data_IF_153971795970
#
_entry.id   IF_153971795970
#
_cell.length_a   1.000
_cell.length_b   1.000
_cell.length_c   1.000
_cell.angle_alpha   90.00
_cell.angle_beta   90.00
_cell.angle_gamma   90.00
#
_symmetry.space_group_name_H-M   'P 1'
#
loop_
_entity.id
_entity.type
_entity.pdbx_description
1 polymer ?
#
# COMPACT_ATOMS: atom_id res chain seq x y z
N UNK A 1 26.70 11.07 -32.93
CA UNK A 1 26.29 10.66 -33.56
C UNK A 1 25.87 12.23 -35.03
N UNK A 2 26.06 11.92 -36.06
CA UNK A 2 25.78 13.49 -36.81
C UNK A 2 24.07 13.04 -37.49
N UNK A 3 23.14 13.95 -36.24
CA UNK A 3 21.93 13.71 -36.30
C UNK A 3 21.16 15.22 -37.88
N UNK A 4 21.40 15.09 -38.81
CA UNK A 4 21.10 15.63 -39.86
C UNK A 4 19.72 15.48 -40.73
N UNK A 5 19.40 13.87 -40.37
CA UNK A 5 18.17 13.61 -40.88
C UNK A 5 17.43 12.55 -40.10
N UNK A 6 16.31 12.29 -40.20
CA UNK A 6 15.51 11.84 -39.79
C UNK A 6 16.16 10.11 -39.37
N UNK A 7 16.19 9.48 -38.39
CA UNK A 7 16.87 8.12 -38.33
C UNK A 7 15.79 6.96 -38.70
N UNK A 8 16.60 6.21 -39.09
CA UNK A 8 15.49 4.98 -39.94
C UNK A 8 15.30 4.16 -38.12
N UNK A 9 14.25 4.08 -38.12
CA UNK A 9 13.88 3.20 -37.10
C UNK A 9 14.89 2.12 -37.34
N UNK A 10 15.22 1.44 -37.96
CA UNK A 10 15.94 -0.17 -38.26
C UNK A 10 17.52 0.24 -37.52
N UNK A 11 17.52 1.45 -38.20
CA UNK A 11 19.64 1.71 -37.92
C UNK A 11 19.11 1.90 -36.37
N UNK A 12 18.38 2.81 -35.74
CA UNK A 12 18.09 3.16 -33.97
C UNK A 12 18.14 1.78 -33.31
N UNK A 13 16.99 1.11 -33.97
CA UNK A 13 17.16 -0.21 -33.31
C UNK A 13 18.83 -1.26 -33.38
N UNK A 14 18.88 -0.97 -34.12
CA UNK A 14 20.35 -1.45 -34.11
C UNK A 14 21.38 -1.35 -33.20
N UNK A 15 21.17 0.88 -33.02
CA UNK A 15 22.10 1.39 -32.04
C UNK A 15 21.97 1.00 -30.69
N UNK A 16 20.58 1.10 -30.80
CA UNK A 16 20.27 0.91 -28.92
C UNK A 16 20.69 -0.53 -28.55
N UNK A 17 20.43 -2.07 -30.03
CA UNK A 17 20.74 -3.14 -29.21
C UNK A 17 22.64 -3.43 -29.32
N UNK A 18 23.44 -2.29 -30.01
CA UNK A 18 24.49 -2.48 -29.58
C UNK A 18 25.05 -1.25 -28.63
N UNK A 19 24.11 -0.71 -28.24
CA UNK A 19 24.45 -0.42 -26.80
C UNK A 19 23.94 -1.06 -25.84
N UNK A 20 23.45 -2.29 -25.54
CA UNK A 20 22.65 -3.03 -24.95
C UNK A 20 23.75 -3.71 -24.10
N UNK A 21 24.64 -3.34 -23.68
CA UNK A 21 25.35 -3.17 -22.53
C UNK A 21 24.93 -2.54 -21.46
N UNK A 22 24.75 -1.43 -21.77
CA UNK A 22 24.30 -0.20 -20.57
C UNK A 22 22.83 -0.18 -20.65
N UNK A 23 22.13 -0.92 -21.75
CA UNK A 23 20.32 -0.46 -21.07
C UNK A 23 19.69 -1.63 -21.49
N UNK A 24 19.16 -1.97 -20.55
CA UNK A 24 18.39 -3.11 -19.78
C UNK A 24 17.09 -3.79 -21.06
N UNK A 25 16.89 -4.86 -21.42
CA UNK A 25 15.97 -5.64 -22.11
C UNK A 25 14.67 -4.61 -22.15
N UNK A 26 14.58 -4.62 -21.15
CA UNK A 26 13.09 -3.85 -20.82
C UNK A 26 13.08 -2.07 -21.31
N UNK A 27 14.13 -1.70 -20.95
CA UNK A 27 14.24 -0.02 -21.56
C UNK A 27 14.36 -0.07 -22.85
N UNK A 28 14.64 -1.25 -23.72
CA UNK A 28 15.28 -1.33 -24.96
C UNK A 28 14.07 -1.62 -25.32
N UNK A 29 12.74 -2.47 -25.06
CA UNK A 29 11.87 -2.30 -25.40
C UNK A 29 10.43 -1.50 -25.51
N UNK A 30 10.93 -0.37 -24.47
CA UNK A 30 9.82 0.67 -23.89
C UNK A 30 10.29 1.74 -24.94
N UNK A 31 11.63 2.18 -25.17
CA UNK A 31 12.06 2.79 -26.46
C UNK A 31 11.83 2.36 -27.48
N UNK A 32 11.47 1.44 -27.54
CA UNK A 32 10.78 0.72 -29.29
C UNK A 32 9.03 0.96 -28.99
N UNK A 33 8.61 0.75 -28.27
CA UNK A 33 7.25 0.97 -27.63
C UNK A 33 7.02 2.73 -27.84
N UNK A 34 7.50 4.04 -27.21
CA UNK A 34 7.47 5.11 -27.08
C UNK A 34 8.02 6.00 -28.99
N UNK A 35 9.01 5.19 -29.52
CA UNK A 35 8.87 5.57 -30.64
C UNK A 35 8.15 4.95 -31.73
N UNK A 36 7.84 3.99 -31.28
CA UNK A 36 6.80 3.20 -32.20
C UNK A 36 7.46 2.40 -33.28
N UNK A 37 9.11 2.22 -33.36
CA UNK A 37 10.21 1.48 -34.18
C UNK A 37 9.47 0.58 -35.15
N UNK A 38 8.58 -0.59 -34.44
CA UNK A 38 7.91 -1.31 -35.34
C UNK A 38 7.14 -1.44 -36.92
N UNK A 39 6.91 0.23 -36.56
CA UNK A 39 5.23 0.86 -37.67
C UNK A 39 5.79 2.05 -38.12
N UNK A 40 6.61 2.43 -38.19
CA UNK A 40 7.23 3.85 -38.28
C UNK A 40 8.79 3.55 -39.43
N UNK A 41 8.66 4.46 -40.32
CA UNK A 41 9.74 4.48 -41.30
C UNK A 41 11.11 5.10 -40.73
N UNK A 42 10.83 6.03 -39.75
CA UNK A 42 11.82 7.37 -39.28
C UNK A 42 11.08 7.80 -38.01
N UNK A 43 11.75 8.18 -37.26
CA UNK A 43 11.81 8.80 -35.61
C UNK A 43 12.67 10.09 -35.54
N UNK A 44 11.60 11.17 -34.91
CA UNK A 44 12.25 12.34 -34.62
C UNK A 44 12.90 11.85 -33.34
N UNK A 45 14.34 12.18 -33.23
CA UNK A 45 15.00 11.98 -32.13
C UNK A 45 16.13 13.50 -32.27
N UNK A 46 15.73 13.76 -30.73
CA UNK A 46 17.02 15.05 -30.96
C UNK A 46 18.56 14.36 -30.41
N UNK A 47 19.40 14.94 -30.62
CA UNK A 47 20.35 14.39 -30.35
C UNK A 47 21.34 15.46 -29.03
N UNK A 48 22.65 15.36 -28.89
CA UNK A 48 22.87 16.21 -28.16
C UNK A 48 24.44 16.25 -29.01
N UNK A 49 25.15 17.64 -28.96
CA UNK A 49 26.32 17.85 -29.48
C UNK A 49 27.31 19.02 -28.36
N UNK A 50 28.06 18.98 -27.68
CA UNK A 50 28.63 19.16 -26.73
C UNK A 50 27.53 19.40 -25.18
N UNK A 51 26.88 20.48 -25.48
CA UNK A 51 25.77 20.61 -23.97
C UNK A 51 24.44 21.54 -24.66
N UNK A 52 24.32 21.28 -25.90
CA UNK A 52 23.41 21.79 -26.89
C UNK A 52 22.37 20.78 -27.63
N UNK A 53 20.84 20.82 -27.43
CA UNK A 53 20.34 19.52 -27.94
C UNK A 53 20.08 20.30 -29.73
N UNK A 54 20.45 19.16 -30.48
CA UNK A 54 20.31 19.15 -31.96
C UNK A 54 18.94 18.74 -32.38
N UNK A 55 17.91 19.51 -32.76
CA UNK A 55 16.49 18.65 -32.90
C UNK A 55 16.78 17.76 -34.98
N UNK A 56 16.18 16.95 -34.90
CA UNK A 56 15.95 16.18 -36.53
C UNK A 56 15.64 17.99 -37.65
N UNK A 57 15.66 17.88 -38.24
CA UNK A 57 15.38 18.42 -39.86
C UNK A 57 13.67 18.95 -40.09
N UNK A 58 12.94 18.02 -39.41
CA UNK A 58 11.56 18.20 -39.21
C UNK A 58 11.16 19.37 -38.12
N UNK A 59 12.12 19.70 -36.82
CA UNK A 59 11.61 20.36 -36.13
C UNK A 59 11.02 19.96 -35.05
N UNK A 60 10.50 18.29 -34.85
CA UNK A 60 10.00 17.45 -34.36
C UNK A 60 10.27 16.22 -33.62
N UNK A 61 10.92 16.52 -32.35
CA UNK A 61 11.47 15.06 -31.25
C UNK A 61 10.60 14.63 -30.41
N UNK A 62 10.38 13.69 -30.11
CA UNK A 62 9.38 12.83 -28.85
C UNK A 62 10.53 12.79 -27.71
N UNK A 63 12.00 12.48 -28.17
CA UNK A 63 13.06 12.05 -26.93
C UNK A 63 13.85 12.98 -27.45
N UNK A 64 14.60 13.10 -26.30
CA UNK A 64 16.46 13.70 -26.37
C UNK A 64 17.27 12.58 -26.11
N UNK A 65 17.92 12.37 -26.91
CA UNK A 65 18.93 10.85 -26.40
C UNK A 65 20.45 11.54 -26.67
N UNK A 66 21.23 11.29 -25.63
CA UNK A 66 22.66 11.31 -25.95
C UNK A 66 23.51 11.49 -24.67
N UNK A 67 24.44 11.05 -25.00
CA UNK A 67 25.63 11.47 -24.30
C UNK A 67 26.36 13.30 -24.00
N UNK A 68 26.45 14.31 -23.06
CA UNK A 68 26.75 14.92 -23.13
C UNK A 68 28.47 15.05 -22.49
N UNK A 69 28.83 15.71 -23.38
CA UNK A 69 30.58 16.16 -22.94
C UNK A 69 30.73 16.63 -21.84
N UNK A 70 32.14 15.90 -21.01
CA UNK A 70 32.35 16.30 -19.49
C UNK A 70 33.05 15.54 -18.94
N UNK A 71 34.17 15.85 -17.81
CA UNK A 71 34.57 15.06 -17.09
C UNK A 71 34.07 15.23 -15.50
N UNK A 72 34.12 13.87 -14.75
CA UNK A 72 33.79 14.17 -13.37
C UNK A 72 34.24 15.47 -12.52
N UNK A 73 32.95 16.16 -12.11
CA UNK A 73 33.14 17.27 -11.26
C UNK A 73 33.40 18.49 -12.36
N UNK A 74 33.02 18.55 -13.40
CA UNK A 74 32.72 19.19 -14.32
C UNK A 74 31.62 20.01 -13.97
N UNK A 75 30.66 20.96 -13.98
CA UNK A 75 29.34 21.92 -14.54
C UNK A 75 29.20 22.04 -16.11
N UNK A 76 27.89 21.58 -16.21
CA UNK A 76 27.56 21.24 -17.85
C UNK A 76 26.01 21.62 -17.57
N UNK A 77 25.79 23.03 -17.69
CA UNK A 77 24.71 23.63 -18.09
C UNK A 77 23.82 23.55 -19.54
N UNK A 78 22.34 22.49 -19.54
CA UNK A 78 22.61 21.69 -20.73
C UNK A 78 21.25 22.84 -21.26
N UNK A 79 21.82 22.88 -22.73
CA UNK A 79 20.63 24.09 -23.39
C UNK A 79 19.66 23.06 -24.22
N UNK A 80 18.47 22.88 -23.11
CA UNK A 80 17.14 21.74 -23.65
C UNK A 80 15.61 22.94 -24.35
N UNK A 81 16.17 24.19 -24.71
CA UNK A 81 15.05 25.25 -24.76
C UNK A 81 14.49 25.01 -26.18
N UNK A 82 15.24 24.28 -26.98
CA UNK A 82 14.85 24.27 -28.82
C UNK A 82 13.95 22.90 -28.79
N UNK A 83 14.19 22.06 -27.48
CA UNK A 83 13.51 20.72 -27.19
C UNK A 83 12.20 20.53 -26.54
N UNK A 84 12.07 21.59 -25.58
CA UNK A 84 10.80 22.27 -24.57
C UNK A 84 10.10 22.49 -25.94
N UNK A 85 10.62 23.14 -26.60
CA UNK A 85 9.50 24.59 -27.79
C UNK A 85 9.23 23.44 -28.92
N UNK A 86 9.81 22.20 -29.01
CA UNK A 86 9.55 20.75 -30.03
C UNK A 86 8.46 20.39 -29.22
N UNK A 87 7.95 19.89 -28.01
CA UNK A 87 7.07 19.28 -27.33
C UNK A 87 7.90 17.90 -27.00
N UNK A 88 9.04 18.00 -26.51
CA UNK A 88 9.96 16.76 -26.48
C UNK A 88 9.32 16.09 -25.20
N UNK A 89 9.08 14.87 -24.94
CA UNK A 89 8.57 14.41 -23.23
C UNK A 89 9.13 13.22 -22.70
N UNK A 90 10.86 13.29 -23.20
CA UNK A 90 11.36 12.51 -23.02
C UNK A 90 12.91 12.76 -22.76
N UNK A 91 13.31 12.75 -21.84
CA UNK A 91 15.42 13.62 -21.63
C UNK A 91 16.26 12.68 -21.13
N UNK A 92 16.80 11.60 -21.97
CA UNK A 92 17.82 11.01 -21.28
C UNK A 92 19.47 11.41 -21.57
N UNK A 93 19.48 11.88 -20.54
CA UNK A 93 21.15 12.77 -20.66
C UNK A 93 21.99 11.81 -20.17
N UNK A 94 23.21 11.22 -20.80
CA UNK A 94 23.78 10.18 -19.98
C UNK A 94 25.39 11.32 -19.58
N UNK A 95 25.92 11.51 -18.45
CA UNK A 95 27.14 12.19 -18.22
C UNK A 95 27.79 11.96 -17.16
N UNK A 96 29.02 11.55 -17.16
CA UNK A 96 29.54 11.90 -15.90
C UNK A 96 30.12 13.12 -15.56
N UNK A 97 29.64 14.07 -16.11
CA UNK A 97 29.58 15.38 -15.50
C UNK A 97 28.71 15.93 -14.63
N UNK A 98 28.65 17.07 -13.91
CA UNK A 98 27.51 17.56 -13.08
C UNK A 98 26.50 18.25 -14.44
N UNK A 99 25.38 17.87 -14.53
CA UNK A 99 24.47 18.32 -15.60
C UNK A 99 23.95 19.66 -14.51
N UNK A 100 23.25 20.50 -15.43
CA UNK A 100 22.25 21.45 -14.83
C UNK A 100 21.32 21.40 -15.78
N UNK A 101 20.03 21.03 -15.65
CA UNK A 101 18.80 20.51 -16.31
C UNK A 101 17.72 21.49 -15.95
N UNK A 102 17.23 22.46 -16.11
CA UNK A 102 15.89 23.47 -15.98
C UNK A 102 15.27 23.47 -16.96
N UNK A 103 13.69 23.01 -16.82
CA UNK A 103 12.50 22.01 -18.02
C UNK A 103 11.61 23.28 -17.50
N UNK A 104 11.22 24.15 -17.86
CA UNK A 104 9.82 25.12 -17.86
C UNK A 104 8.94 24.26 -17.59
N UNK A 105 8.45 22.66 -18.24
CA UNK A 105 7.92 21.81 -18.60
C UNK A 105 7.12 21.91 -19.92
N UNK A 106 5.66 20.59 -20.01
CA UNK A 106 4.89 20.01 -21.20
C UNK A 106 3.86 20.78 -21.09
N UNK A 107 3.58 21.35 -22.44
CA UNK A 107 2.00 21.99 -22.78
C UNK A 107 1.37 21.05 -22.96
N UNK A 108 1.40 19.60 -23.14
CA UNK A 108 0.57 18.44 -23.88
C UNK A 108 1.09 16.78 -23.10
N UNK A 109 0.93 16.36 -22.48
CA UNK A 109 1.14 15.28 -22.24
C UNK A 109 1.63 14.38 -23.11
N UNK A 110 3.08 13.75 -23.00
CA UNK A 110 3.68 12.85 -23.55
C UNK A 110 3.09 11.44 -23.36
N UNK A 111 3.30 10.61 -24.46
CA UNK A 111 3.03 9.21 -24.43
C UNK A 111 4.05 8.51 -24.04
N UNK A 112 4.30 8.83 -22.84
CA UNK A 112 6.00 8.22 -21.92
C UNK A 112 5.57 7.09 -21.11
N UNK A 113 4.46 6.67 -20.26
CA UNK A 113 4.22 5.44 -20.01
C UNK A 113 4.41 4.33 -20.00
N UNK A 114 5.57 3.62 -21.24
CA UNK A 114 5.92 2.63 -21.08
C UNK A 114 7.61 2.34 -21.08
N UNK A 115 7.84 4.13 -21.44
CA UNK A 115 9.30 4.15 -20.91
C UNK A 115 9.79 4.30 -19.80
N UNK A 116 8.13 5.14 -18.57
CA UNK A 116 8.35 5.44 -17.57
C UNK A 116 8.26 3.81 -16.72
N UNK A 117 7.57 3.08 -16.90
CA UNK A 117 7.26 1.83 -16.71
C UNK A 117 8.53 0.82 -16.77
N UNK A 118 9.29 1.09 -17.92
CA UNK A 118 10.80 0.19 -17.86
C UNK A 118 11.85 1.11 -16.88
N UNK A 119 11.68 2.42 -16.38
CA UNK A 119 12.52 3.27 -15.53
C UNK A 119 12.07 2.79 -14.10
N UNK A 120 10.88 2.68 -13.63
CA UNK A 120 10.07 2.62 -12.35
C UNK A 120 9.10 1.14 -12.42
N UNK A 121 9.87 0.22 -12.89
CA UNK A 121 8.94 -1.30 -12.84
C UNK A 121 7.80 -1.39 -11.52
N UNK A 122 8.28 -0.82 -10.16
CA UNK A 122 7.30 -0.91 -8.70
C UNK A 122 6.51 0.24 -8.70
N UNK A 123 6.36 1.43 -9.83
CA UNK A 123 5.14 2.24 -9.05
C UNK A 123 4.41 2.10 -10.54
N UNK A 124 3.58 2.90 -10.14
CA UNK A 124 2.17 3.37 -11.22
C UNK A 124 2.46 4.10 -12.20
N UNK A 125 2.84 4.08 -13.33
CA UNK A 125 3.55 5.18 -14.56
C UNK A 125 2.27 5.38 -14.76
N UNK A 126 1.27 5.26 -15.29
CA UNK A 126 0.09 5.26 -15.67
C UNK A 126 -0.38 6.73 -15.93
N UNK A 127 -0.25 7.66 -15.40
CA UNK A 127 -0.49 8.91 -15.53
C UNK A 127 0.99 9.95 -15.47
N UNK A 128 2.30 9.26 -15.82
CA UNK A 128 3.29 9.84 -15.80
C UNK A 128 3.25 10.85 -17.38
N UNK A 129 3.75 11.97 -17.52
CA UNK A 129 3.84 12.90 -18.53
C UNK A 129 4.89 13.42 -19.24
N UNK A 130 6.34 13.69 -18.50
CA UNK A 130 7.66 13.76 -18.87
C UNK A 130 8.37 12.80 -17.98
N UNK A 131 9.30 12.46 -18.67
CA UNK A 131 10.45 11.35 -18.00
C UNK A 131 11.90 12.54 -18.50
N UNK A 132 12.63 12.42 -17.12
CA UNK A 132 14.04 12.86 -17.17
C UNK A 132 14.88 12.08 -16.44
N UNK A 133 15.61 11.97 -17.18
CA UNK A 133 17.07 10.46 -16.76
C UNK A 133 18.30 11.31 -17.17
N UNK A 134 19.29 11.16 -16.02
CA UNK A 134 20.50 11.91 -15.91
C UNK A 134 21.37 10.16 -15.60
N UNK A 135 22.81 11.24 -15.24
CA UNK A 135 24.01 10.47 -15.45
C UNK A 135 24.21 10.00 -13.98
N UNK A 136 25.57 9.92 -13.74
CA UNK A 136 26.52 9.47 -13.01
C UNK A 136 27.47 11.00 -12.27
N UNK A 137 26.67 11.91 -12.80
CA UNK A 137 27.23 13.40 -12.13
C UNK A 137 26.65 13.44 -10.63
N UNK A 138 27.23 14.50 -10.30
CA UNK A 138 26.36 15.22 -8.92
C UNK A 138 25.30 16.80 -9.74
N UNK A 139 24.26 15.93 -10.23
CA UNK A 139 23.27 16.64 -11.25
C UNK A 139 22.17 17.47 -10.44
N UNK A 140 22.43 18.41 -11.15
CA UNK A 140 20.62 19.51 -10.48
C UNK A 140 19.44 19.87 -11.36
N UNK A 141 18.52 19.06 -11.01
CA UNK A 141 17.89 18.78 -11.89
C UNK A 141 16.56 19.37 -11.36
N UNK A 142 15.58 20.72 -12.24
CA UNK A 142 14.60 21.11 -11.88
C UNK A 142 14.07 21.16 -13.10
N UNK A 143 12.56 20.63 -12.62
CA UNK A 143 11.27 20.74 -13.67
C UNK A 143 9.79 21.80 -13.32
N UNK A 144 9.59 22.65 -13.47
CA UNK A 144 8.77 23.78 -12.95
C UNK A 144 7.69 23.60 -13.49
N UNK A 145 7.13 22.26 -14.49
CA UNK A 145 5.78 22.36 -14.64
C UNK A 145 5.05 21.69 -14.01
N UNK A 146 3.47 21.83 -14.37
CA UNK A 146 2.72 20.98 -13.31
C UNK A 146 1.83 19.69 -13.91
N UNK A 147 2.61 19.13 -14.95
CA UNK A 147 2.66 17.62 -15.00
C UNK A 147 3.15 16.87 -14.58
N UNK A 148 2.42 15.79 -14.45
CA UNK A 148 2.99 14.22 -13.83
C UNK A 148 4.54 13.80 -14.61
N UNK A 149 5.49 14.00 -13.40
CA UNK A 149 7.29 13.85 -13.94
C UNK A 149 7.94 12.88 -13.48
N UNK A 150 8.64 11.88 -14.51
CA UNK A 150 9.52 11.11 -13.84
C UNK A 150 10.63 11.48 -14.09
N UNK A 151 11.39 11.31 -12.66
CA UNK A 151 12.88 11.99 -12.64
C UNK A 151 13.66 10.51 -12.24
N UNK A 152 14.94 10.24 -13.03
CA UNK A 152 15.83 9.13 -12.55
C UNK A 152 17.02 9.86 -12.61
N UNK A 153 17.67 10.39 -11.27
CA UNK A 153 19.04 11.12 -11.48
C UNK A 153 19.98 10.34 -11.73
N UNK A 154 19.95 8.82 -11.52
CA UNK A 154 21.22 8.38 -11.72
C UNK A 154 22.27 8.11 -10.79
N UNK A 155 23.24 7.82 -10.69
CA UNK A 155 24.17 7.75 -9.21
C UNK A 155 25.41 9.61 -8.92
N UNK A 156 25.06 9.59 -7.86
CA UNK A 156 25.86 11.25 -7.94
C UNK A 156 24.86 11.71 -6.14
N UNK A 157 25.86 12.99 -5.94
CA UNK A 157 24.90 13.65 -5.37
C UNK A 157 23.96 15.28 -5.56
N UNK A 158 22.56 14.17 -5.84
CA UNK A 158 21.59 15.18 -6.67
C UNK A 158 20.96 15.95 -6.14
N UNK A 159 20.59 17.22 -6.68
CA UNK A 159 19.89 17.68 -6.20
C UNK A 159 18.69 18.23 -7.46
N UNK A 160 17.51 17.49 -6.69
CA UNK A 160 16.16 17.48 -7.77
C UNK A 160 14.67 18.37 -7.44
N UNK A 161 14.30 19.12 -8.30
CA UNK A 161 13.25 19.80 -7.44
C UNK A 161 12.09 19.73 -8.97
N UNK A 162 10.76 19.20 -8.67
CA UNK A 162 9.66 19.01 -9.26
C UNK A 162 8.77 20.20 -9.28
N UNK A 163 7.76 20.49 -10.13
CA UNK A 163 6.54 21.25 -9.91
C UNK A 163 5.40 20.39 -9.40
N UNK A 164 4.26 21.09 -9.41
CA UNK A 164 3.10 20.24 -8.98
C UNK A 164 2.79 18.75 -9.81
N UNK A 165 1.90 17.99 -9.75
CA UNK A 165 1.49 17.10 -10.20
C UNK A 165 1.75 15.95 -9.37
N UNK A 166 1.47 14.60 -9.57
CA UNK A 166 2.03 13.31 -9.11
C UNK A 166 3.49 12.81 -10.02
N UNK A 167 4.32 13.67 -9.16
CA UNK A 167 5.83 13.24 -9.76
C UNK A 167 6.39 11.96 -9.06
N UNK A 168 7.19 11.01 -9.78
CA UNK A 168 7.96 9.91 -9.37
C UNK A 168 9.54 10.14 -9.82
N UNK A 169 10.41 10.23 -8.55
CA UNK A 169 11.98 10.88 -7.88
C UNK A 169 12.52 9.58 -7.40
N UNK A 170 13.12 9.18 -8.73
CA UNK A 170 14.23 7.98 -8.13
C UNK A 170 15.32 9.09 -8.09
N UNK A 171 15.90 9.01 -6.87
CA UNK A 171 16.97 9.90 -6.53
C UNK A 171 18.44 9.04 -6.58
N UNK A 172 18.56 7.69 -6.88
CA UNK A 172 19.46 6.76 -7.27
C UNK A 172 20.51 6.80 -6.15
N UNK A 173 21.50 6.61 -6.28
CA UNK A 173 22.99 6.44 -5.59
C UNK A 173 23.41 7.55 -4.84
N UNK A 174 23.98 7.89 -3.44
CA UNK A 174 24.81 8.98 -2.99
C UNK A 174 23.60 10.41 -2.57
N UNK A 175 24.24 10.79 -1.95
CA UNK A 175 23.78 12.04 -0.92
C UNK A 175 22.60 13.01 -1.65
N UNK A 176 21.46 12.77 -1.77
CA UNK A 176 20.20 13.26 -2.33
C UNK A 176 19.18 14.55 -1.76
N UNK A 177 19.01 15.73 -2.68
CA UNK A 177 18.04 16.63 -2.14
C UNK A 177 17.28 16.77 -3.14
N UNK A 178 15.97 15.94 -2.91
CA UNK A 178 15.13 16.14 -3.09
C UNK A 178 14.02 16.96 -2.26
N UNK A 179 13.26 17.81 -3.34
CA UNK A 179 12.04 19.05 -3.55
C UNK A 179 11.21 18.23 -4.05
N UNK A 180 9.48 17.95 -4.11
CA UNK A 180 8.61 17.82 -5.18
C UNK A 180 7.82 19.08 -4.60
N UNK A 181 6.33 19.17 -5.27
CA UNK A 181 5.65 20.02 -5.53
C UNK A 181 4.42 19.94 -4.76
N UNK A 182 3.00 20.15 -5.36
CA UNK A 182 1.80 19.70 -4.94
C UNK A 182 1.78 18.49 -5.71
N UNK A 183 0.48 17.78 -4.82
CA UNK A 183 0.52 16.75 -5.88
C UNK A 183 0.41 15.50 -5.24
N UNK A 184 0.33 14.07 -5.27
CA UNK A 184 0.95 12.80 -4.40
C UNK A 184 1.90 12.22 -5.23
N UNK A 185 2.95 12.67 -4.70
CA UNK A 185 4.59 12.51 -4.77
C UNK A 185 5.29 11.17 -4.36
N UNK A 186 5.79 10.14 -5.59
CA UNK A 186 6.82 8.98 -5.03
C UNK A 186 8.33 9.49 -5.04
N UNK A 187 8.92 9.27 -3.72
CA UNK A 187 10.38 9.59 -3.72
C UNK A 187 10.88 8.03 -3.72
N UNK A 188 11.94 7.91 -4.19
CA UNK A 188 12.67 6.53 -3.97
C UNK A 188 14.00 6.76 -4.06
N UNK A 189 14.59 6.45 -2.38
CA UNK A 189 16.20 6.42 -2.21
C UNK A 189 16.35 4.88 -1.97
N UNK A 190 17.21 5.20 -3.28
CA UNK A 190 17.89 3.81 -3.68
C UNK A 190 19.45 3.67 -2.80
N UNK A 191 19.34 1.96 -2.40
CA UNK A 191 20.67 2.14 -1.87
C UNK A 191 21.52 1.72 -0.29
N UNK A 192 22.25 2.10 -0.13
CA UNK A 192 23.01 1.93 1.06
C UNK A 192 23.69 2.89 1.78
N UNK A 193 24.22 3.61 3.12
CA UNK A 193 24.75 4.33 3.68
C UNK A 193 25.33 5.68 2.61
N UNK A 194 23.88 6.41 2.37
CA UNK A 194 23.79 7.68 1.77
C UNK A 194 23.02 8.37 2.92
N UNK A 195 22.97 9.86 2.47
CA UNK A 195 22.26 10.62 3.23
C UNK A 195 21.76 11.58 2.44
N UNK A 196 20.20 11.32 2.45
CA UNK A 196 19.46 12.10 2.02
C UNK A 196 18.55 13.07 2.54
N UNK A 197 17.87 13.98 1.75
CA UNK A 197 17.20 15.04 2.34
C UNK A 197 15.96 15.21 1.70
N UNK A 198 14.77 14.77 1.96
CA UNK A 198 12.77 15.03 0.85
C UNK A 198 12.31 15.73 1.90
N UNK A 199 11.98 16.84 0.92
CA UNK A 199 10.57 17.52 0.96
C UNK A 199 9.52 17.41 0.47
N UNK A 200 8.91 16.43 0.76
CA UNK A 200 7.61 15.60 -0.44
C UNK A 200 6.24 16.72 -0.47
N UNK A 201 6.55 18.00 -0.08
CA UNK A 201 5.71 18.87 -0.51
C UNK A 201 4.42 18.59 0.14
N UNK A 202 3.30 19.06 -0.93
CA UNK A 202 1.82 18.63 -0.42
C UNK A 202 1.05 17.79 -1.08
N UNK A 203 0.64 16.97 -0.23
CA UNK A 203 -0.18 15.66 -1.52
C UNK A 203 -0.69 14.90 -0.34
N UNK A 204 -0.65 13.84 -0.54
CA UNK A 204 -0.51 12.28 0.22
C UNK A 204 0.94 12.02 -0.66
N UNK A 205 1.88 11.63 0.10
CA UNK A 205 3.39 11.70 -0.56
C UNK A 205 3.72 10.39 -0.02
N UNK A 206 4.80 9.48 -0.90
CA UNK A 206 5.45 7.99 -0.28
C UNK A 206 7.04 8.53 -0.74
N UNK A 207 7.76 7.78 0.69
CA UNK A 207 9.48 7.71 0.19
C UNK A 207 9.58 6.21 0.40
N UNK A 208 9.60 6.13 -0.70
CA UNK A 208 10.50 4.34 -0.71
C UNK A 208 11.98 4.01 -0.16
N UNK A 209 12.33 3.60 0.52
CA UNK A 209 13.43 2.78 0.93
C UNK A 209 13.69 1.89 0.91
N UNK A 210 15.18 1.05 0.16
CA UNK A 210 15.78 -0.35 0.36
C UNK A 210 15.50 -0.72 1.33
N UNK A 211 15.54 -2.19 1.56
CA UNK A 211 16.08 -2.78 2.97
C UNK A 211 14.71 -2.77 3.77
N UNK A 212 14.62 -3.62 4.68
CA UNK A 212 13.70 -3.96 5.81
C UNK A 212 13.63 -2.56 6.94
N UNK A 213 11.96 -2.88 7.04
CA UNK A 213 11.99 -1.35 8.34
C UNK A 213 12.64 -1.64 9.38
N UNK A 214 13.04 -2.70 9.83
CA UNK A 214 13.52 -3.33 10.81
C UNK A 214 15.66 -3.03 10.70
N UNK A 215 15.16 -2.42 9.92
CA UNK A 215 17.40 -1.93 9.13
C UNK A 215 17.49 -0.50 9.29
N UNK A 216 16.14 0.04 9.72
CA UNK A 216 16.17 1.58 10.41
C UNK A 216 15.65 2.36 11.92
N UNK A 217 16.40 3.10 12.34
CA UNK A 217 15.72 3.84 13.71
C UNK A 217 14.95 5.00 13.18
N UNK A 218 14.06 5.07 13.92
CA UNK A 218 13.08 6.70 13.56
C UNK A 218 13.27 7.64 14.61
N UNK A 219 13.36 8.57 14.38
CA UNK A 219 13.53 10.22 15.38
C UNK A 219 12.61 11.27 14.60
N UNK A 220 11.24 11.16 15.36
CA UNK A 220 10.75 12.25 15.20
C UNK A 220 11.06 13.40 15.53
N UNK A 221 11.32 14.53 14.50
CA UNK A 221 11.54 16.30 14.56
C UNK A 221 10.43 16.75 14.86
N UNK A 222 10.54 18.11 14.65
CA UNK A 222 9.78 18.88 14.38
C UNK A 222 9.10 19.43 13.17
N UNK A 223 8.16 20.09 12.60
CA UNK A 223 7.72 20.17 11.74
C UNK A 223 7.52 19.47 10.38
N UNK A 224 6.32 18.54 11.00
CA UNK A 224 6.36 17.11 10.24
C UNK A 224 7.49 16.21 9.72
N UNK A 225 8.51 16.40 10.59
CA UNK A 225 9.83 15.43 9.99
C UNK A 225 10.22 14.35 10.62
N UNK A 226 10.24 13.55 10.34
CA UNK A 226 11.14 12.42 10.84
C UNK A 226 12.44 11.87 9.80
N UNK A 227 13.06 11.99 11.11
CA UNK A 227 14.62 11.06 11.11
C UNK A 227 15.15 9.89 11.12
N UNK A 228 15.59 9.15 9.84
CA UNK A 228 16.15 7.66 9.68
C UNK A 228 17.58 7.52 9.86
N UNK A 229 17.84 6.01 10.59
CA UNK A 229 19.26 6.38 10.69
C UNK A 229 19.44 4.32 10.48
N UNK A 230 20.65 4.50 10.21
CA UNK A 230 20.58 2.58 9.99
C UNK A 230 21.39 2.07 8.57
N UNK A 231 20.53 1.46 7.71
CA UNK A 231 20.46 1.24 6.32
C UNK A 231 20.99 2.26 5.50
N UNK A 232 20.28 3.58 5.85
CA UNK A 232 20.78 4.67 5.22
C UNK A 232 20.42 5.63 6.12
N UNK A 233 20.67 6.88 5.82
CA UNK A 233 20.19 7.97 6.38
C UNK A 233 19.04 8.85 6.01
N UNK A 234 17.96 9.23 5.86
CA UNK A 234 17.19 10.29 5.64
C UNK A 234 16.51 11.07 6.56
N UNK A 235 16.27 12.45 5.93
CA UNK A 235 15.67 13.55 6.71
C UNK A 235 14.46 14.11 5.77
N UNK A 236 13.42 13.46 6.23
CA UNK A 236 12.39 13.66 5.42
C UNK A 236 10.98 14.55 6.23
N UNK A 237 10.47 15.26 5.23
CA UNK A 237 9.24 16.06 5.79
C UNK A 237 8.21 16.33 4.40
N UNK A 238 7.05 16.31 5.58
CA UNK A 238 6.00 16.39 4.50
C UNK A 238 5.23 15.37 3.71
N UNK A 239 5.72 14.25 4.20
CA UNK A 239 5.67 13.05 3.94
C UNK A 239 4.24 11.72 4.42
N UNK A 240 3.69 11.26 4.31
CA UNK A 240 2.67 10.45 4.58
C UNK A 240 2.66 8.92 4.83
N UNK A 241 3.73 8.20 3.95
CA UNK A 241 3.89 7.39 3.70
C UNK A 241 5.39 6.45 3.59
N UNK A 242 5.43 5.96 4.05
CA UNK A 242 6.86 5.20 3.99
C UNK A 242 6.92 3.77 3.36
N UNK A 243 7.37 3.27 2.32
CA UNK A 243 7.35 1.80 1.86
C UNK A 243 8.95 1.73 2.35
N UNK A 244 9.43 0.48 2.89
CA UNK A 244 10.41 -0.44 2.40
C UNK A 244 10.30 -1.89 2.11
N UNK A 245 11.34 -1.65 0.59
CA UNK A 245 11.15 -2.76 -0.30
C UNK A 245 12.64 -4.01 -0.12
N UNK A 246 12.41 -4.93 0.15
CA UNK A 246 13.30 -5.99 0.64
C UNK A 246 13.20 -6.76 -1.03
N UNK A 247 13.87 -7.14 -1.39
CA UNK A 247 12.93 -8.04 -2.54
C UNK A 247 11.76 -7.99 -2.89
N UNK A 248 10.68 -9.06 -3.29
CA UNK A 248 9.51 -9.01 -3.22
C UNK A 248 8.45 -8.73 -1.90
N UNK A 249 9.39 -8.59 -1.03
CA UNK A 249 8.76 -8.08 0.18
C UNK A 249 8.50 -6.22 0.44
N UNK A 250 7.44 -5.89 0.93
CA UNK A 250 6.95 -4.16 1.21
C UNK A 250 6.59 -4.17 2.17
N UNK A 251 7.56 -3.35 3.53
CA UNK A 251 7.00 -3.15 4.93
C UNK A 251 6.64 -1.63 4.70
N UNK A 252 5.03 -1.32 5.50
CA UNK A 252 4.85 0.17 5.24
C UNK A 252 5.02 0.26 6.38
N UNK A 253 4.88 1.92 6.42
CA UNK A 253 5.05 2.41 7.82
C UNK A 253 3.94 4.11 7.27
N UNK A 254 2.91 4.47 8.07
CA UNK A 254 2.09 5.93 8.00
C UNK A 254 2.84 6.75 8.94
N UNK A 255 3.02 7.75 8.57
CA UNK A 255 2.79 9.04 9.09
C UNK A 255 2.00 9.87 9.31
N UNK A 256 1.60 9.41 10.58
CA UNK A 256 0.09 10.98 11.33
C UNK A 256 0.58 12.38 10.98
N UNK A 257 0.02 13.16 10.86
CA UNK A 257 -0.17 14.62 11.28
C UNK A 257 -0.66 15.02 12.38
N UNK A 258 -1.52 14.16 12.88
CA UNK A 258 -2.48 14.54 14.36
C UNK A 258 -2.54 12.72 15.10
N UNK A 259 -3.10 13.11 15.88
CA UNK A 259 -3.35 11.55 16.87
C UNK A 259 -4.17 11.35 16.48
N UNK A 260 -5.49 11.90 15.63
CA UNK A 260 -6.99 11.06 15.09
C UNK A 260 -6.57 10.79 13.97
N UNK A 261 -5.38 11.16 12.76
CA UNK A 261 -5.42 10.41 11.75
C UNK A 261 -4.14 8.94 12.06
N UNK A 262 -3.50 8.80 13.28
CA UNK A 262 -2.96 8.06 13.61
C UNK A 262 -3.57 6.54 14.47
N UNK A 263 -5.12 7.44 15.31
CA UNK A 263 -6.12 6.62 15.23
C UNK A 263 -7.09 5.96 14.40
N UNK A 264 -6.97 6.52 13.54
CA UNK A 264 -8.02 6.10 12.25
C UNK A 264 -6.84 4.83 11.56
N UNK A 265 -5.59 4.90 10.88
CA UNK A 265 -4.84 4.38 10.96
C UNK A 265 -4.58 2.79 11.50
N UNK A 266 -4.24 2.92 12.98
CA UNK A 266 -4.03 1.70 13.93
C UNK A 266 -5.19 0.75 13.69
N UNK A 267 -7.16 1.65 13.11
CA UNK A 267 -7.49 0.35 13.21
C UNK A 267 -7.43 -0.80 12.02
N UNK A 268 -6.55 -0.34 11.67
CA UNK A 268 -6.24 -1.35 10.15
C UNK A 268 -5.62 -2.52 11.20
N UNK A 269 -4.30 -2.35 11.78
CA UNK A 269 -3.99 -3.66 12.31
C UNK A 269 -4.82 -3.93 13.76
N UNK A 270 -5.55 -3.18 14.39
CA UNK A 270 -6.59 -3.36 15.62
C UNK A 270 -8.00 -4.04 14.62
N UNK A 271 -8.53 -3.87 13.46
CA UNK A 271 -9.99 -4.39 13.30
C UNK A 271 -9.25 -5.56 12.43
N UNK A 272 -8.53 -5.30 11.39
CA UNK A 272 -8.27 -6.16 10.36
C UNK A 272 -7.00 -7.35 10.48
N UNK A 273 -5.99 -6.69 11.50
CA UNK A 273 -4.44 -7.68 11.99
C UNK A 273 -3.71 -7.07 10.54
N UNK A 274 -3.80 -6.49 10.39
CA UNK A 274 -2.78 -6.48 8.90
C UNK A 274 -2.51 -4.70 8.31
N UNK A 275 -1.37 -4.33 8.19
CA UNK A 275 -0.62 -2.81 7.90
C UNK A 275 -1.61 -2.38 7.16
N UNK A 276 -1.81 -1.11 7.20
CA UNK A 276 -2.39 -0.04 6.10
C UNK A 276 -1.92 -0.17 4.73
N UNK A 277 -2.63 -0.43 4.21
CA UNK A 277 -2.20 -0.27 2.54
C UNK A 277 -2.49 1.53 2.10
N UNK A 278 -1.70 1.84 0.50
CA UNK A 278 -1.15 2.94 0.58
C UNK A 278 -2.67 3.85 0.09
N UNK A 279 -3.28 3.26 -0.79
CA UNK A 279 -4.75 3.77 -1.12
C UNK A 279 -5.86 3.75 -0.10
N UNK A 280 -6.17 2.57 0.91
CA UNK A 280 -6.59 3.05 2.00
C UNK A 280 -6.14 3.70 3.35
N UNK A 281 -4.82 4.11 3.66
CA UNK A 281 -4.33 5.09 4.38
C UNK A 281 -5.03 6.21 4.30
N UNK A 282 -4.49 6.93 2.69
CA UNK A 282 -5.00 8.09 2.13
C UNK A 282 -6.40 7.99 2.70
N UNK A 283 -7.27 7.57 2.07
CA UNK A 283 -8.74 7.71 2.50
C UNK A 283 -9.04 7.76 3.59
N UNK A 284 -8.75 7.23 4.43
CA UNK A 284 -8.85 7.77 5.73
C UNK A 284 -8.06 8.87 6.37
N UNK A 285 -7.00 9.55 6.20
CA UNK A 285 -6.40 10.34 6.33
C UNK A 285 -7.21 11.44 5.90
N UNK A 286 -7.53 11.50 4.63
CA UNK A 286 -8.46 12.56 4.01
C UNK A 286 -9.99 12.27 4.97
N UNK A 287 -10.15 11.19 5.22
CA UNK A 287 -11.72 11.47 5.95
C UNK A 287 -11.33 12.15 7.45
N UNK A 288 -10.39 12.12 8.01
CA UNK A 288 -10.29 12.35 9.01
C UNK A 288 -10.14 13.52 9.12
N UNK A 289 -9.37 14.14 8.09
CA UNK A 289 -9.25 15.84 7.57
C UNK A 289 -10.68 16.94 6.97
N UNK A 290 -11.35 15.59 6.35
CA UNK A 290 -12.44 16.43 6.10
C UNK A 290 -13.75 15.96 7.26
N UNK A 291 -13.34 16.21 8.86
CA UNK A 291 -14.10 15.87 9.86
C UNK A 291 -14.70 14.63 10.31
N UNK A 292 -14.49 13.49 9.57
CA UNK A 292 -15.61 12.31 9.77
C UNK A 292 -15.10 11.80 11.36
N UNK A 293 -15.77 11.18 11.51
CA UNK A 293 -15.42 11.09 13.25
C UNK A 293 -14.92 9.64 13.02
N UNK A 294 -14.14 9.42 14.23
CA UNK A 294 -13.68 8.28 14.27
C UNK A 294 -14.49 6.98 14.61
N UNK A 295 -15.37 7.17 14.98
CA UNK A 295 -16.49 6.01 15.36
C UNK A 295 -17.06 5.54 14.14
N UNK A 296 -17.17 6.23 13.00
CA UNK A 296 -18.21 6.13 11.86
C UNK A 296 -16.48 5.90 10.92
N UNK A 297 -15.68 5.85 11.02
CA UNK A 297 -14.50 5.32 10.39
C UNK A 297 -14.04 3.54 10.83
N UNK A 298 -14.34 3.28 12.13
CA UNK A 298 -14.51 2.49 12.75
C UNK A 298 -15.39 1.61 12.18
N UNK A 299 -16.75 2.15 12.21
CA UNK A 299 -17.61 1.23 11.14
C UNK A 299 -17.26 0.60 9.85
N UNK A 300 -16.69 1.76 8.81
CA UNK A 300 -16.47 1.25 7.62
C UNK A 300 -15.58 -0.17 7.77
N UNK A 301 -14.50 0.01 8.64
CA UNK A 301 -13.57 -1.18 9.30
C UNK A 301 -14.62 -2.82 9.43
N UNK A 302 -15.28 -2.39 10.34
CA UNK A 302 -16.49 -3.13 10.91
C UNK A 302 -17.36 -3.75 10.11
N UNK A 303 -17.93 -2.76 9.07
CA UNK A 303 -18.72 -3.36 7.34
C UNK A 303 -18.25 -3.52 6.66
N UNK A 304 -17.14 -3.78 6.79
CA UNK A 304 -16.06 -3.61 5.31
C UNK A 304 -16.06 -5.27 4.62
N UNK A 305 -15.76 -5.81 3.87
CA UNK A 305 -16.39 -7.24 3.47
C UNK A 305 -14.89 -8.25 3.74
N UNK A 306 -13.72 -7.67 4.39
CA UNK A 306 -12.54 -8.07 4.91
C UNK A 306 -12.68 -8.33 6.25
N UNK A 307 -13.54 -7.49 6.80
CA UNK A 307 -13.81 -7.70 8.67
C UNK A 307 -14.97 -9.20 8.48
N UNK A 308 -15.89 -8.73 7.79
CA UNK A 308 -16.99 -9.58 7.21
C UNK A 308 -16.46 -10.96 6.72
N UNK A 309 -15.92 -11.46 6.07
CA UNK A 309 -15.36 -12.43 5.38
C UNK A 309 -14.28 -13.20 6.33
N UNK A 310 -13.28 -12.78 7.49
CA UNK A 310 -12.55 -13.06 8.62
C UNK A 310 -13.35 -13.63 9.53
N UNK A 311 -14.32 -12.80 9.73
CA UNK A 311 -14.88 -13.43 10.75
C UNK A 311 -16.24 -14.75 10.98
N UNK A 312 -16.96 -14.19 9.05
CA UNK A 312 -17.34 -15.51 8.98
C UNK A 312 -16.85 -16.99 8.38
N UNK A 313 -15.64 -16.67 7.79
CA UNK A 313 -14.12 -17.85 8.28
C UNK A 313 -14.41 -18.48 9.57
N UNK A 314 -13.98 -18.39 10.60
CA UNK A 314 -14.12 -18.24 11.56
C UNK A 314 -15.46 -19.14 12.61
N UNK A 315 -16.34 -18.41 12.45
CA UNK A 315 -17.87 -18.47 12.47
C UNK A 315 -18.47 -20.26 12.10
N UNK A 316 -17.76 -19.90 11.03
CA UNK A 316 -18.50 -20.99 9.85
C UNK A 316 -17.43 -22.43 10.53
N UNK A 317 -16.14 -22.17 10.68
CA UNK A 317 -15.43 -23.34 10.98
C UNK A 317 -15.64 -23.78 12.46
N UNK A 318 -16.24 -22.99 13.48
CA UNK A 318 -16.75 -23.26 14.94
C UNK A 318 -17.89 -24.11 14.47
N UNK A 319 -18.69 -23.79 13.60
CA UNK A 319 -20.26 -24.47 12.94
C UNK A 319 -19.67 -25.86 12.92
N UNK A 320 -18.64 -26.26 12.09
CA UNK A 320 -18.17 -27.42 11.38
C UNK A 320 -17.72 -28.23 12.42
N UNK A 321 -16.91 -27.59 13.16
CA UNK A 321 -16.25 -28.54 14.39
C UNK A 321 -17.28 -28.56 15.28
N UNK A 322 -18.54 -28.32 15.64
CA UNK A 322 -19.79 -28.39 16.56
C UNK A 322 -20.35 -29.36 15.65
N UNK A 323 -20.56 -29.28 14.34
CA UNK A 323 -21.60 -30.02 13.90
C UNK A 323 -20.93 -31.16 13.29
N UNK A 324 -19.88 -31.04 12.82
CA UNK A 324 -19.45 -32.39 11.93
C UNK A 324 -17.97 -32.57 12.38
N UNK A 325 -17.15 -32.54 13.61
CA UNK A 325 -16.37 -32.71 14.34
C UNK A 325 -14.93 -32.72 13.34
N UNK A 326 -14.92 -31.60 12.26
CA UNK A 326 -13.84 -31.29 11.60
C UNK A 326 -13.80 -29.78 11.01
N UNK A 327 -12.71 -29.50 10.58
CA UNK A 327 -12.44 -28.22 10.50
C UNK A 327 -13.25 -27.96 8.87
N UNK A 328 -13.65 -26.93 8.53
CA UNK A 328 -14.33 -26.26 7.72
C UNK A 328 -12.98 -26.53 6.17
N UNK A 329 -13.11 -26.88 4.79
CA UNK A 329 -12.57 -27.31 3.48
C UNK A 329 -12.80 -25.79 2.96
N UNK A 330 -12.28 -25.10 2.26
CA UNK A 330 -12.03 -23.88 1.17
C UNK A 330 -13.41 -24.11 1.05
N UNK A 331 -13.85 -24.85 0.25
CA UNK A 331 -15.02 -24.96 -1.10
C UNK A 331 -16.50 -25.05 0.35
N UNK A 332 -16.03 -25.28 1.17
CA UNK A 332 -16.84 -25.45 2.28
C UNK A 332 -17.12 -24.28 2.85
N UNK A 333 -16.60 -23.63 3.14
CA UNK A 333 -16.45 -22.27 3.72
C UNK A 333 -17.32 -21.33 2.78
N UNK A 334 -16.30 -21.14 1.45
CA UNK A 334 -16.77 -19.91 0.73
C UNK A 334 -18.54 -20.23 0.38
N UNK A 335 -18.72 -21.63 0.19
CA UNK A 335 -20.20 -21.48 -0.16
C UNK A 335 -21.39 -20.82 1.00
N UNK A 336 -20.96 -20.82 2.04
CA UNK A 336 -21.51 -20.64 3.21
C UNK A 336 -21.28 -18.89 3.15
N UNK A 337 -20.18 -18.43 3.36
CA UNK A 337 -19.39 -17.17 2.72
C UNK A 337 -20.83 -16.35 1.81
N UNK A 338 -20.73 -17.22 1.11
CA UNK A 338 -21.97 -16.38 -0.34
C UNK A 338 -22.93 -16.62 0.02
N UNK A 339 -23.37 -17.50 1.15
CA UNK A 339 -24.94 -17.42 1.94
C UNK A 339 -25.01 -16.04 2.99
N UNK A 340 -24.26 -15.95 3.64
CA UNK A 340 -24.11 -15.06 4.72
C UNK A 340 -23.97 -13.55 3.94
N UNK A 341 -23.17 -13.33 2.83
CA UNK A 341 -23.06 -12.11 2.10
C UNK A 341 -24.49 -11.65 1.32
N UNK A 342 -25.47 -12.65 1.41
CA UNK A 342 -26.72 -12.49 0.77
C UNK A 342 -27.48 -12.25 1.82
N UNK A 343 -27.28 -12.57 3.02
CA UNK A 343 -28.14 -11.79 3.96
C UNK A 343 -28.27 -12.77 4.79
N UNK A 344 -28.13 -13.87 4.25
CA UNK A 344 -28.55 -15.52 5.32
C UNK A 344 -27.68 -14.53 6.75
N UNK A 345 -28.16 -15.98 8.15
CA UNK A 345 -27.82 -15.47 9.30
C UNK A 345 -26.82 -16.86 9.68
N UNK A 346 -25.86 -16.94 10.35
CA UNK A 346 -25.34 -18.02 10.73
C UNK A 346 -26.49 -19.12 11.45
N UNK A 347 -27.45 -18.83 12.07
CA UNK A 347 -28.53 -19.94 12.65
C UNK A 347 -28.89 -20.63 11.70
N UNK A 348 -29.27 -20.36 10.14
CA UNK A 348 -29.69 -20.52 9.40
C UNK A 348 -28.52 -21.56 8.92
N UNK A 349 -27.38 -21.17 8.66
CA UNK A 349 -26.15 -21.84 8.47
C UNK A 349 -26.29 -23.00 8.97
N UNK A 350 -26.16 -22.87 10.24
CA UNK A 350 -26.04 -24.17 11.25
C UNK A 350 -27.10 -24.77 11.38
N UNK A 351 -27.99 -24.52 11.18
CA UNK A 351 -29.21 -25.58 10.74
C UNK A 351 -29.33 -26.32 9.69
N UNK A 352 -28.83 -25.68 8.65
CA UNK A 352 -28.16 -26.28 7.29
C UNK A 352 -27.62 -27.60 7.24
N UNK A 353 -26.21 -27.28 8.00
CA UNK A 353 -25.34 -28.10 8.47
C UNK A 353 -25.71 -29.51 9.47
N UNK A 354 -26.46 -29.23 10.01
CA UNK A 354 -26.85 -30.02 11.30
C UNK A 354 -27.89 -30.95 10.66
N UNK A 355 -28.65 -31.40 9.32
CA UNK A 355 -29.30 -31.85 8.88
C UNK A 355 -28.39 -32.25 7.67
N UNK A 356 -27.18 -31.83 7.32
CA UNK A 356 -26.60 -32.26 6.15
C UNK A 356 -26.39 -33.78 5.65
N UNK A 357 -26.44 -34.44 4.75
CA UNK A 357 -25.58 -36.10 4.87
C UNK A 357 -24.66 -35.96 5.90
N UNK A 358 -23.82 -35.26 5.80
CA UNK A 358 -22.68 -35.74 6.47
C UNK A 358 -22.67 -35.88 8.21
N UNK A 359 -23.60 -35.05 8.24
CA UNK A 359 -23.89 -34.87 9.90
C UNK A 359 -24.85 -35.79 10.11
N UNK A 360 -25.68 -36.52 9.18
CA UNK A 360 -26.20 -37.57 9.54
C UNK A 360 -25.64 -39.42 9.29
N UNK A 361 -24.50 -38.91 9.03
CA UNK A 361 -23.49 -40.00 8.54
C UNK A 361 -22.27 -40.18 9.91
N UNK A 362 -22.13 -38.82 10.54
CA UNK A 362 -21.90 -39.19 11.77
C UNK A 362 -22.65 -39.87 12.52
N UNK A 363 -23.69 -39.53 12.94
CA UNK A 363 -24.19 -40.57 14.14
C UNK A 363 -24.32 -39.60 14.97
N UNK A 364 -23.94 -38.53 15.76
CA UNK A 364 -23.61 -38.45 16.83
C UNK A 364 -24.41 -38.87 18.04
N UNK A 365 -24.63 -39.25 19.39
CA UNK A 365 -25.52 -39.27 19.79
C UNK A 365 -25.88 -37.59 20.35
N UNK A 366 -27.75 -38.12 20.96
CA UNK A 366 -28.01 -36.48 21.03
C UNK A 366 -27.69 -35.45 22.15
N UNK A 367 -26.74 -36.21 23.07
CA UNK A 367 -25.61 -35.94 24.53
C UNK A 367 -24.50 -35.26 23.40
N UNK A 368 -24.24 -35.89 22.57
CA UNK A 368 -22.59 -35.53 22.19
C UNK A 368 -23.07 -34.03 21.30
N UNK A 369 -24.12 -34.25 20.47
CA UNK A 369 -24.31 -33.20 19.93
C UNK A 369 -24.59 -31.61 20.10
N UNK A 370 -25.28 -31.98 21.29
CA UNK A 370 -26.02 -30.41 22.06
C UNK A 370 -24.60 -30.08 22.70
N UNK A 371 -23.76 -31.10 23.34
CA UNK A 371 -22.30 -30.76 24.16
C UNK A 371 -21.02 -30.11 22.73
N UNK A 372 -21.20 -30.11 21.83
CA UNK A 372 -20.27 -30.10 20.59
C UNK A 372 -20.78 -28.52 20.20
N UNK A 373 -21.90 -28.28 20.43
CA UNK A 373 -23.06 -27.02 19.92
C UNK A 373 -22.25 -26.24 21.17
N UNK A 374 -22.46 -26.61 22.32
CA UNK A 374 -21.96 -25.41 23.76
C UNK A 374 -20.41 -25.54 23.32
N UNK A 375 -19.77 -26.70 23.72
CA UNK A 375 -18.03 -26.37 23.74
C UNK A 375 -17.35 -25.51 22.34
N UNK A 376 -17.95 -25.27 20.95
CA UNK A 376 -17.93 -24.75 19.97
C UNK A 376 -18.32 -23.07 19.91
N UNK A 377 -19.78 -23.34 20.19
CA UNK A 377 -20.83 -22.14 19.37
C UNK A 377 -20.66 -21.26 21.02
N UNK A 378 -20.56 -22.02 21.95
CA UNK A 378 -20.96 -21.09 22.99
C UNK A 378 -19.17 -20.86 24.16
N UNK A 379 -18.15 -21.47 23.97
CA UNK A 379 -17.45 -21.43 24.56
C UNK A 379 -16.83 -21.81 25.63
N UNK A 380 -18.12 -22.90 26.20
CA UNK A 380 -18.13 -23.58 27.54
C UNK A 380 -18.72 -24.92 27.50
N UNK A 381 -18.84 -26.22 29.20
CA UNK A 381 -19.35 -26.85 28.73
C UNK A 381 -20.67 -26.65 29.09
N UNK A 382 -21.96 -27.61 28.42
CA UNK A 382 -23.37 -27.54 28.66
C UNK A 382 -23.35 -28.45 30.54
N UNK A 383 -24.01 -27.52 30.72
CA UNK A 383 -24.83 -27.84 32.40
C UNK A 383 -25.50 -28.86 32.45
N UNK A 384 -25.78 -29.73 33.30
CA UNK A 384 -26.40 -30.82 33.49
C UNK A 384 -28.29 -30.63 32.96
N UNK A 385 -28.69 -29.43 33.48
CA UNK A 385 -30.09 -29.40 33.34
C UNK A 385 -30.35 -29.11 31.87
N UNK A 386 -29.11 -28.11 31.38
CA UNK A 386 -29.55 -27.30 30.04
C UNK A 386 -29.34 -28.37 28.70
N UNK A 387 -28.36 -29.62 29.36
CA UNK A 387 -28.00 -30.51 28.52
C UNK A 387 -29.46 -31.33 28.50
N UNK A 388 -30.03 -31.70 30.01
CA UNK A 388 -30.84 -32.21 29.68
C UNK A 388 -32.06 -32.25 28.74
N UNK A 389 -32.19 -30.36 29.54
CA UNK A 389 -33.58 -29.83 28.24
C UNK A 389 -33.44 -30.44 26.86
N UNK A 390 -32.46 -30.35 26.20
CA UNK A 390 -31.99 -30.33 24.64
C UNK A 390 -32.00 -31.65 24.26
N UNK A 391 -31.39 -32.48 25.23
CA UNK A 391 -31.96 -33.96 24.36
C UNK A 391 -33.57 -34.23 25.13
N UNK A 392 -34.25 -34.23 25.89
CA UNK A 392 -35.39 -34.57 26.03
C UNK A 392 -36.11 -34.06 24.74
N UNK A 393 -36.09 -32.41 24.60
CA UNK A 393 -36.56 -31.93 23.50
C UNK A 393 -36.09 -32.54 22.15
N UNK A 394 -35.06 -33.29 22.02
CA UNK A 394 -34.80 -34.09 20.79
C UNK A 394 -35.60 -35.26 20.62
N UNK A 395 -36.09 -35.47 22.03
CA UNK A 395 -36.54 -36.93 22.02
C UNK A 395 -38.25 -37.07 21.94
N UNK A 396 -38.23 -35.48 22.20
CA UNK A 396 -39.83 -35.28 21.65
C UNK A 396 -40.20 -35.03 20.03
N UNK A 397 -39.16 -34.76 19.54
CA UNK A 397 -39.36 -34.78 18.26
C UNK A 397 -38.52 -33.41 17.39
N UNK A 398 -37.92 -32.57 18.25
CA UNK A 398 -37.34 -31.55 17.92
C UNK A 398 -36.19 -32.23 16.69
N UNK A 399 -36.20 -31.08 15.88
CA UNK A 399 -35.02 -31.16 14.79
C UNK A 399 -33.54 -31.51 15.22
N UNK A 400 -32.47 -31.72 14.64
CA UNK A 400 -31.51 -31.14 15.13
C UNK A 400 -30.88 -30.11 14.17
N UNK A 401 -31.63 -28.97 13.82
CA UNK A 401 -31.70 -28.17 13.19
C UNK A 401 -32.66 -27.11 13.82
N UNK A 402 -33.57 -27.50 14.48
CA UNK A 402 -34.48 -26.37 15.60
C UNK A 402 -33.49 -26.38 16.53
N UNK A 403 -32.64 -27.27 17.07
CA UNK A 403 -31.46 -27.32 18.25
C UNK A 403 -30.43 -25.91 17.50
N UNK A 404 -29.78 -26.53 16.97
CA UNK A 404 -28.57 -25.57 16.41
C UNK A 404 -28.91 -24.36 16.16
N UNK A 405 -30.24 -24.06 15.52
CA UNK A 405 -30.64 -22.82 15.17
C UNK A 405 -31.32 -21.96 16.73
N UNK A 406 -31.77 -22.65 17.54
CA UNK A 406 -31.93 -21.86 18.98
C UNK A 406 -30.39 -22.15 19.46
N UNK A 407 -29.57 -22.32 19.74
CA UNK A 407 -28.26 -22.23 20.58
C UNK A 407 -27.36 -21.29 19.52
N UNK A 408 -26.90 -21.24 18.65
CA UNK A 408 -26.33 -20.45 17.67
C UNK A 408 -26.74 -18.87 17.64
N UNK A 409 -28.21 -18.88 17.45
CA UNK A 409 -29.16 -17.31 18.02
C UNK A 409 -29.78 -17.13 19.01
N UNK A 410 -28.71 -17.58 20.06
CA UNK A 410 -29.07 -17.38 21.43
C UNK A 410 -28.07 -15.91 21.97
N UNK A 411 -29.16 -15.16 23.15
CA UNK A 411 -28.14 -13.91 23.19
C UNK A 411 -26.47 -15.02 24.27
N UNK A 412 -25.96 -15.91 24.16
CA UNK A 412 -25.19 -16.29 25.10
C UNK A 412 -24.22 -16.82 23.73
N UNK A 413 -24.70 -16.95 22.55
CA UNK A 413 -23.58 -17.25 21.46
C UNK A 413 -23.53 -15.40 20.85
N UNK A 414 -24.43 -14.40 21.44
CA UNK A 414 -24.20 -13.31 20.87
C UNK A 414 -23.24 -12.54 22.20
N UNK A 415 -22.68 -13.14 23.72
CA UNK A 415 -22.17 -12.84 24.36
C UNK A 415 -20.66 -13.65 24.35
N UNK A 416 -20.51 -14.64 23.83
CA UNK A 416 -19.37 -15.11 22.98
C UNK A 416 -18.82 -14.39 21.92
N UNK A 417 -19.43 -14.22 20.81
CA UNK A 417 -18.84 -13.72 19.66
C UNK A 417 -18.51 -12.14 20.31
N UNK A 418 -19.02 -11.21 21.22
CA UNK A 418 -18.55 -9.91 21.55
C UNK A 418 -16.94 -10.60 22.41
N UNK A 419 -17.00 -11.69 22.56
CA UNK A 419 -16.25 -12.10 23.62
C UNK A 419 -14.92 -11.77 22.79
N UNK A 420 -14.98 -12.84 22.08
CA UNK A 420 -14.09 -13.03 20.99
C UNK A 420 -13.63 -12.11 19.90
N UNK A 421 -14.89 -10.91 20.02
CA UNK A 421 -13.99 -9.85 19.47
C UNK A 421 -13.21 -9.02 20.41
N UNK A 422 -14.03 -9.22 21.34
CA UNK A 422 -12.48 -8.42 22.58
C UNK A 422 -11.45 -9.11 22.71
N UNK A 423 -11.04 -10.54 22.32
CA UNK A 423 -10.16 -11.11 22.39
C UNK A 423 -9.39 -10.86 21.20
N UNK A 424 -9.53 -10.82 19.86
CA UNK A 424 -8.83 -10.09 18.36
C UNK A 424 -8.55 -9.01 18.69
N UNK A 425 -9.08 -7.88 18.99
CA UNK A 425 -8.82 -6.80 19.40
C UNK A 425 -7.42 -6.75 20.41
N UNK A 426 -7.87 -7.81 21.29
CA UNK A 426 -6.12 -7.70 22.36
C UNK A 426 -4.81 -8.06 21.61
N UNK A 427 -5.67 -9.30 20.62
CA UNK A 427 -4.34 -9.97 20.20
C UNK A 427 -3.67 -9.38 19.05
N UNK A 428 -4.62 -8.45 18.07
CA UNK A 428 -4.02 -8.03 16.87
C UNK A 428 -3.86 -6.07 17.18
N UNK A 429 -3.78 -5.28 18.62
CA UNK A 429 -3.85 -4.11 18.78
C UNK A 429 -2.87 -3.65 19.96
N UNK A 430 -2.80 -4.91 21.03
CA UNK A 430 -1.88 -4.94 21.92
C UNK A 430 -0.82 -5.90 22.18
N UNK A 431 -1.01 -7.04 20.75
CA UNK A 431 -0.10 -8.12 20.72
C UNK A 431 -0.20 -8.77 22.43
N UNK A 432 -1.31 -9.42 22.87
CA UNK A 432 -1.26 -10.12 23.87
C UNK A 432 -3.00 -10.68 24.03
N UNK A 433 -3.01 -11.73 24.81
CA UNK A 433 -4.66 -12.45 25.74
C UNK A 433 -4.87 -11.13 26.15
N UNK A 434 -6.41 -10.76 26.20
CA UNK A 434 -6.81 -9.94 27.30
C UNK A 434 -6.96 -10.53 28.37
N UNK A 435 -6.63 -9.79 29.59
CA UNK A 435 -6.74 -10.60 31.02
C UNK A 435 -8.33 -10.03 31.51
N UNK A 436 -8.30 -10.92 32.08
CA UNK A 436 -9.73 -11.50 32.95
C UNK A 436 -10.60 -10.15 33.23
N UNK A 437 -10.09 -8.91 33.65
CA UNK A 437 -10.53 -7.33 34.39
C UNK A 437 -10.98 -6.94 32.95
N UNK A 438 -9.70 -6.75 32.11
CA UNK A 438 -10.00 -5.95 31.00
C UNK A 438 -11.33 -6.53 29.76
N UNK A 439 -11.26 -7.95 29.85
CA UNK A 439 -12.07 -8.23 29.02
C UNK A 439 -13.53 -8.21 29.41
N UNK A 440 -13.70 -8.41 30.80
CA UNK A 440 -15.12 -8.67 31.31
C UNK A 440 -15.68 -6.91 31.41
N UNK A 441 -14.48 -6.00 31.70
CA UNK A 441 -14.73 -4.56 31.06
C UNK A 441 -15.94 -4.31 29.77
N UNK A 442 -14.97 -4.45 29.12
CA UNK A 442 -15.77 -4.49 27.83
C UNK A 442 -16.84 -5.24 27.36
N UNK A 443 -16.58 -6.54 27.77
CA UNK A 443 -17.91 -7.10 27.58
C UNK A 443 -18.96 -6.50 28.55
N UNK A 444 -18.97 -6.23 29.30
CA UNK A 444 -19.92 -5.50 30.15
C UNK A 444 -20.46 -4.34 29.49
N UNK A 445 -19.54 -3.74 28.66
CA UNK A 445 -19.81 -2.29 27.94
C UNK A 445 -20.90 -2.50 26.90
N UNK A 446 -20.32 -3.61 26.37
CA UNK A 446 -20.83 -4.25 24.77
C UNK A 446 -22.56 -4.52 25.38
N UNK A 447 -22.64 -5.20 26.19
CA UNK A 447 -24.26 -5.46 27.16
C UNK A 447 -24.75 -4.48 27.56
N UNK A 448 -24.66 -3.25 27.89
CA UNK A 448 -24.60 -1.69 28.31
C UNK A 448 -25.09 -1.00 27.08
N UNK A 449 -24.76 -1.77 25.83
CA UNK A 449 -25.20 -0.67 24.60
C UNK A 449 -24.37 -0.04 24.24
N UNK A 450 -22.76 -0.03 24.40
CA UNK A 450 -21.60 0.49 23.63
C UNK A 450 -21.43 -0.23 22.51
N UNK A 451 -21.17 0.49 21.76
CA UNK A 451 -20.62 -0.11 19.98
C UNK A 451 -19.85 -0.62 20.05
N UNK A 452 -19.77 -2.34 19.12
CA UNK A 452 -18.01 -1.92 18.65
C UNK A 452 -17.33 -1.36 18.12
N UNK A 453 -17.69 -0.04 17.38
CA UNK A 453 -16.46 0.92 16.79
C UNK A 453 -16.11 1.58 18.34
N UNK A 454 -16.70 1.84 19.35
CA UNK A 454 -16.12 2.61 20.32
C UNK A 454 -15.52 1.77 21.17
N UNK A 455 -15.74 0.55 21.46
CA UNK A 455 -14.76 -0.36 21.72
C UNK A 455 -13.47 -1.09 21.41
N UNK A 456 -13.25 -0.79 20.05
CA UNK A 456 -12.46 -1.21 19.11
C UNK A 456 -11.33 0.13 19.40
N UNK A 457 -12.07 1.40 19.22
CA UNK A 457 -11.36 3.32 19.44
C UNK A 457 -10.97 2.94 20.77
N UNK A 458 -11.63 2.38 22.05
CA UNK A 458 -11.20 2.31 23.55
C UNK A 458 -9.45 1.41 23.28
N UNK A 459 -9.62 0.31 22.69
CA UNK A 459 -8.59 -0.61 23.07
C UNK A 459 -7.09 -0.04 21.82
N UNK A 460 -7.60 0.74 20.29
CA UNK A 460 -6.88 0.37 19.62
C UNK A 460 -6.17 2.08 19.82
N UNK A 461 -6.87 2.87 20.61
CA UNK A 461 -6.77 4.19 20.57
C UNK A 461 -5.81 4.59 22.00
N UNK A 462 -5.35 3.25 22.66
CA UNK A 462 -4.67 3.15 24.02
C UNK A 462 -3.27 3.51 23.64
N UNK A 463 -2.31 4.10 24.56
CA UNK A 463 -1.15 3.94 24.77
C UNK A 463 -0.21 2.92 24.49
N UNK A 464 -0.93 1.74 24.70
CA UNK A 464 -0.21 0.78 24.73
C UNK A 464 -0.44 -0.19 23.45
N UNK A 465 -1.41 0.43 22.79
CA UNK A 465 -1.70 0.08 20.81
C UNK A 465 -0.74 0.39 20.94
N UNK A 466 -0.35 2.03 20.41
CA UNK A 466 0.32 3.07 20.15
C UNK A 466 1.62 2.18 20.48
N UNK A 467 1.91 1.88 21.66
CA UNK A 467 3.42 1.16 21.74
C UNK A 467 3.66 -0.12 20.76
N UNK A 468 2.66 -0.77 20.51
CA UNK A 468 2.59 -2.28 20.21
C UNK A 468 2.66 -1.86 18.40
N UNK A 469 1.99 -1.06 17.87
CA UNK A 469 1.63 -0.58 16.30
C UNK A 469 1.76 0.21 16.09
N UNK A 470 3.51 0.36 15.99
CA UNK A 470 4.54 0.67 15.75
C UNK A 470 4.86 1.49 14.19
N UNK A 471 4.58 1.03 13.35
CA UNK A 471 4.31 1.24 12.20
C UNK A 471 2.86 2.23 11.86
N UNK A 472 2.67 2.90 12.74
CA UNK A 472 2.12 4.15 12.50
C UNK A 472 2.98 5.45 13.79
N UNK A 473 3.47 6.23 13.15
CA UNK A 473 4.11 6.81 14.11
C UNK A 473 3.35 8.77 13.73
N UNK A 474 3.37 9.13 14.95
CA UNK A 474 2.56 10.61 15.04
C UNK A 474 3.84 12.03 14.45
N UNK A 475 3.54 12.07 13.59
CA UNK A 475 4.20 13.74 13.96
C UNK A 475 3.76 14.60 14.11
N UNK A 476 4.68 16.15 14.08
CA UNK A 476 4.64 16.82 15.75
C UNK A 476 4.74 18.08 14.17
N UNK A 477 3.55 19.37 14.24
CA UNK A 477 4.14 20.41 13.87
C UNK A 477 4.75 21.13 14.33
N UNK A 478 4.90 22.97 14.69
CA UNK A 478 5.75 23.43 15.24
C UNK A 478 5.57 23.42 16.02
N UNK A 479 6.33 23.30 17.53
CA UNK A 479 6.03 23.88 18.95
C UNK A 479 5.85 24.99 19.00
#
# INVERSE_FOLDING_TARGET
MQYDSPQSSSDLQATLSADSANLSNVTLAAINSLLNLDTVDTVGIAGITGNTVQLPTSGQADIVLGEVEGAQGDQVVVDLAAAEAAGVSAYVLQSDANLVVDLQGQAAAGDVQTFAAALAPAVDTSAIELVVATGNGDDVITVKGDQNTLIDAGDGNDTIVTGNGNNTVIAGLGNNNVTTGSGDDTIILSGSNHADVVNAGAGYDVVQLDGSRDDYTFTVGNNFNVNLTGNQTAAITDAEFLTFVNGDTTETVALAHSDEEAAALRLYQGILGRDADLGGAKNFVEAVNAGVSLTDIANTFLNSSEFAGANNATDINELYNALLGRDAEEGGTQVWQEVLAAGGSLSDVAAAIAVSAEAQELDASNATFVNDLYSNVLGRDAEEAGLNAWVEALFNGASRAEVAKAIVGSAEATDKSNSDFVDSLYQSALGREADAGGKAAWTEALAAGVSHADVALGIVGSAEAADHIDNVVVLHGQV
#
